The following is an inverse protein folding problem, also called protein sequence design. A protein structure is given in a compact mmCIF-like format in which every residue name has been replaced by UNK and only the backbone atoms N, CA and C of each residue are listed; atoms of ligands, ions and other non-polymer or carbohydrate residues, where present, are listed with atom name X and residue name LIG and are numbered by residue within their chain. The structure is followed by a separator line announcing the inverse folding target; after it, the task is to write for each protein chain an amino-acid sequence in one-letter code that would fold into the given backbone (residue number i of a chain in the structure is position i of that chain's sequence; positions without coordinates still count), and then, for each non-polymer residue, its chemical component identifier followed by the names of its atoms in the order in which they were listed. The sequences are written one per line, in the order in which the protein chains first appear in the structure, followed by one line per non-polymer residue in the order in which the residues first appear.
data_IF_132460647774
#
_entry.id   IF_132460647774
#
_cell.length_a   1.000
_cell.length_b   1.000
_cell.length_c   1.000
_cell.angle_alpha   90.00
_cell.angle_beta   90.00
_cell.angle_gamma   90.00
#
_symmetry.space_group_name_H-M   'P 1'
#
loop_
_entity.id
_entity.type
_entity.pdbx_description
1 polymer ?
#
# COMPACT_ATOMS: atom_id res chain seq x y z
N UNK A 1 12.02 15.26 2.99
CA UNK A 1 11.36 13.86 3.74
C UNK A 1 11.81 13.00 3.05
N UNK A 2 12.29 12.37 3.90
CA UNK A 2 12.92 10.94 3.11
C UNK A 2 12.38 9.81 2.62
N UNK A 3 13.40 9.16 1.55
CA UNK A 3 13.04 8.04 0.95
C UNK A 3 13.22 7.22 1.78
N UNK A 4 12.36 5.99 1.77
CA UNK A 4 12.42 4.89 2.68
C UNK A 4 13.96 3.75 2.11
N UNK A 5 14.13 3.17 3.30
CA UNK A 5 15.43 2.46 3.01
C UNK A 5 14.62 1.15 2.89
N UNK A 6 15.72 0.31 1.73
CA UNK A 6 15.90 -0.75 0.84
C UNK A 6 15.54 -2.00 1.25
N UNK A 7 15.40 -1.81 2.47
CA UNK A 7 14.76 -3.46 3.41
C UNK A 7 13.29 -3.04 3.92
N UNK A 8 12.60 -1.94 3.88
CA UNK A 8 11.21 -2.31 4.10
C UNK A 8 10.33 -2.63 2.82
N UNK A 9 9.25 -3.79 3.17
CA UNK A 9 8.91 -4.54 2.14
C UNK A 9 7.40 -2.76 1.71
N UNK A 10 7.36 -2.78 0.33
CA UNK A 10 6.97 -1.63 -0.72
C UNK A 10 5.49 -1.96 -0.25
N UNK A 11 4.97 -2.58 0.25
CA UNK A 11 3.45 -2.80 0.52
C UNK A 11 3.34 -2.18 1.72
N UNK A 12 4.28 -2.56 2.93
CA UNK A 12 4.21 -1.99 4.11
C UNK A 12 4.22 -0.58 4.30
N UNK A 13 5.08 0.30 3.80
CA UNK A 13 5.24 1.27 3.33
C UNK A 13 4.26 2.34 2.99
N UNK A 14 3.41 1.58 2.01
CA UNK A 14 2.26 2.00 1.41
C UNK A 14 1.03 1.79 2.05
N UNK A 15 0.99 0.56 3.16
CA UNK A 15 0.22 0.97 4.53
C UNK A 15 0.35 1.93 5.43
N UNK A 16 1.44 2.21 5.70
CA UNK A 16 2.05 3.41 6.51
C UNK A 16 2.21 4.39 6.45
N UNK A 17 2.12 4.86 4.78
CA UNK A 17 1.84 5.82 4.26
C UNK A 17 0.50 6.36 4.41
N UNK A 18 -0.76 5.23 4.24
CA UNK A 18 -2.16 5.58 3.40
C UNK A 18 -2.22 5.35 2.35
N UNK A 19 -1.79 5.11 1.47
CA UNK A 19 -1.43 4.81 0.09
C UNK A 19 -2.16 3.63 -0.22
N UNK A 20 -2.09 2.64 0.47
CA UNK A 20 -2.93 1.47 0.52
C UNK A 20 -3.73 1.06 1.66
N UNK A 21 -4.67 1.03 1.60
CA UNK A 21 -5.63 0.04 2.89
C UNK A 21 -5.03 -0.91 3.59
N UNK A 22 -5.71 -1.16 4.44
CA UNK A 22 -5.03 -2.93 5.11
C UNK A 22 -6.20 -2.77 6.69
N UNK A 23 -6.69 -3.56 6.88
CA UNK A 23 -7.63 -4.29 7.78
C UNK A 23 -6.56 -5.11 9.06
N UNK A 24 -6.81 -4.56 10.21
CA UNK A 24 -5.80 -5.50 11.24
C UNK A 24 -6.75 -6.72 11.48
N UNK A 25 -5.69 -7.83 11.44
CA UNK A 25 -6.97 -9.39 11.01
C UNK A 25 -5.86 -10.11 12.22
N UNK A 26 -6.53 -9.90 13.81
CA UNK A 26 -5.25 -10.87 14.87
C UNK A 26 -4.35 -10.02 14.59
N UNK A 27 -3.17 -10.81 14.76
CA UNK A 27 -1.53 -10.30 14.64
C UNK A 27 -1.15 -9.72 13.49
N UNK A 28 -1.76 -9.74 12.48
CA UNK A 28 -1.37 -8.93 11.00
C UNK A 28 -2.31 -8.61 10.40
N UNK A 29 -1.62 -7.40 9.33
CA UNK A 29 -2.36 -6.62 8.36
C UNK A 29 -3.19 -7.43 7.03
N UNK A 30 -4.39 -7.12 7.06
CA UNK A 30 -4.90 -7.87 5.31
C UNK A 30 -5.02 -6.85 4.52
N UNK A 31 -4.79 -6.91 3.30
CA UNK A 31 -5.18 -6.50 2.26
C UNK A 31 -6.05 -6.92 1.12
N UNK A 32 -6.97 -6.01 1.54
CA UNK A 32 -8.40 -6.82 0.30
C UNK A 32 -7.68 -6.62 -1.04
N UNK A 33 -7.96 -7.44 -1.60
CA UNK A 33 -7.87 -7.52 -3.26
C UNK A 33 -8.51 -6.35 -4.43
N UNK A 34 -10.01 -5.91 -3.41
CA UNK A 34 -10.66 -4.37 -3.98
C UNK A 34 -9.73 -3.39 -3.89
N UNK A 35 -8.73 -3.34 -2.80
CA UNK A 35 -7.95 -2.46 -2.54
C UNK A 35 -6.61 -2.28 -3.58
N UNK A 36 -6.14 -3.14 -3.74
CA UNK A 36 -4.78 -3.64 -4.83
C UNK A 36 -5.19 -3.23 -6.20
N UNK A 37 -6.50 -3.48 -6.46
CA UNK A 37 -7.19 -3.13 -7.48
C UNK A 37 -7.32 -1.45 -7.72
N UNK A 38 -8.11 -1.33 -6.84
CA UNK A 38 -8.03 0.45 -6.63
C UNK A 38 -6.60 1.22 -6.46
N UNK A 39 -5.67 0.84 -5.89
CA UNK A 39 -4.36 1.49 -5.68
C UNK A 39 -3.51 1.07 -7.20
N UNK A 40 -3.70 0.04 -8.23
CA UNK A 40 -3.64 0.20 -9.21
C UNK A 40 -4.06 1.27 -10.39
N UNK A 41 -5.44 1.23 -10.17
CA UNK A 41 -5.98 1.72 -10.95
C UNK A 41 -5.70 2.94 -11.46
N UNK A 42 -5.49 4.00 -9.83
CA UNK A 42 -4.94 5.68 -9.81
C UNK A 42 -3.08 5.73 -9.85
N UNK A 43 -2.88 4.22 -9.60
CA UNK A 43 -1.31 4.97 -10.11
C UNK A 43 -1.45 4.89 -11.98
N UNK A 44 -1.88 3.42 -12.20
CA UNK A 44 -2.30 3.91 -13.83
C UNK A 44 -2.54 5.54 -14.76
N UNK A 45 -3.82 5.85 -13.76
CA UNK A 45 -4.56 7.46 -14.31
C UNK A 45 -3.24 8.46 -13.66
N UNK A 46 -2.15 8.45 -12.65
CA UNK A 46 -1.20 9.23 -12.36
C UNK A 46 -0.55 9.02 -13.38
N UNK A 47 0.29 8.07 -13.94
CA UNK A 47 1.28 7.92 -14.97
C UNK A 47 0.93 8.32 -16.34
N UNK A 48 -0.53 8.74 -16.45
CA UNK A 48 -1.37 8.71 -18.09
C UNK A 48 -1.12 10.67 -18.47
#
# INVERSE_FOLDING_TARGET
MTGLPEGFPRTKSLVASGALRSIKDGHNRRILPVWVDEYIAARVAEAS
#
